data_IF_379983379073
#
_entry.id   IF_379983379073
#
_cell.length_a   1.000
_cell.length_b   1.000
_cell.length_c   1.000
_cell.angle_alpha   90.00
_cell.angle_beta   90.00
_cell.angle_gamma   90.00
#
_symmetry.space_group_name_H-M   'P 1'
#
loop_
_entity.id
_entity.type
_entity.pdbx_description
1 polymer ?
#
# COMPACT_ATOMS: atom_id res chain seq x y z
N UNK A 1 -64.10 9.72 49.10
CA UNK A 1 -62.78 9.52 49.31
C UNK A 1 -61.87 8.59 48.39
N UNK A 2 -62.00 8.94 47.10
CA UNK A 2 -61.66 7.88 46.41
C UNK A 2 -59.88 7.21 46.22
N UNK A 3 -59.26 5.92 45.69
CA UNK A 3 -57.93 5.14 45.56
C UNK A 3 -57.78 5.06 44.30
N UNK A 4 -57.15 5.87 43.64
CA UNK A 4 -56.81 5.60 42.34
C UNK A 4 -55.61 4.79 42.04
N UNK A 5 -55.58 3.35 41.84
CA UNK A 5 -54.40 2.80 41.70
C UNK A 5 -53.88 3.44 40.31
N UNK A 6 -52.41 3.93 40.82
CA UNK A 6 -51.92 4.13 39.30
C UNK A 6 -51.22 2.86 38.91
N UNK A 7 -51.62 2.21 37.88
CA UNK A 7 -51.16 1.45 36.92
C UNK A 7 -49.36 1.97 36.15
N UNK A 8 -48.27 1.47 36.75
CA UNK A 8 -46.98 2.25 36.20
C UNK A 8 -46.45 1.26 34.88
N UNK A 9 -46.83 1.59 33.72
CA UNK A 9 -46.32 0.85 32.04
C UNK A 9 -44.93 0.98 32.14
N UNK A 10 -44.17 0.29 32.71
CA UNK A 10 -43.16 0.70 32.09
C UNK A 10 -42.63 0.27 30.67
N UNK A 11 -42.41 0.89 29.86
CA UNK A 11 -42.13 1.37 28.67
C UNK A 11 -40.45 0.44 28.53
N UNK A 12 -40.17 -0.39 28.49
CA UNK A 12 -38.36 -0.48 28.14
C UNK A 12 -38.26 -1.14 26.69
N UNK A 13 -37.85 0.39 26.48
CA UNK A 13 -37.38 0.70 25.21
C UNK A 13 -35.85 -0.03 25.16
N UNK A 14 -35.93 -1.30 24.24
CA UNK A 14 -34.97 -1.78 23.85
C UNK A 14 -34.04 -1.00 22.81
N UNK A 15 -33.29 -0.25 22.69
CA UNK A 15 -32.25 0.48 22.02
C UNK A 15 -31.31 -0.28 21.28
N UNK A 16 -32.07 -0.78 20.59
CA UNK A 16 -31.23 -1.92 19.33
C UNK A 16 -30.73 -0.62 18.86
N UNK A 17 -29.04 -0.52 19.29
CA UNK A 17 -28.39 -0.20 18.48
C UNK A 17 -27.21 -0.49 17.44
N UNK A 18 -28.37 -1.00 16.51
CA UNK A 18 -27.55 -1.66 15.84
C UNK A 18 -26.43 -1.14 15.01
N UNK A 19 -25.02 -1.18 15.68
CA UNK A 19 -23.91 -0.74 15.09
C UNK A 19 -23.65 -0.94 13.75
N UNK A 20 -24.35 -0.46 13.04
CA UNK A 20 -23.46 -0.22 11.42
C UNK A 20 -22.47 0.51 11.53
N UNK A 21 -21.71 -0.53 11.94
CA UNK A 21 -19.56 0.02 11.68
C UNK A 21 -20.23 0.03 9.78
N UNK A 22 -20.24 1.17 9.92
CA UNK A 22 -19.73 1.48 8.50
C UNK A 22 -18.70 0.85 8.34
N UNK A 23 -18.02 0.91 7.17
CA UNK A 23 -16.22 0.82 6.84
C UNK A 23 -16.17 2.57 6.71
N UNK A 24 -15.44 2.46 7.18
CA UNK A 24 -15.00 4.12 7.52
C UNK A 24 -13.33 4.66 8.09
N UNK A 25 -12.98 5.91 7.60
CA UNK A 25 -11.28 6.14 7.05
C UNK A 25 -11.24 6.47 8.84
N UNK A 26 -11.45 6.55 9.92
CA UNK A 26 -11.13 6.99 11.00
C UNK A 26 -10.36 5.77 11.95
N UNK A 27 -11.21 5.19 11.70
CA UNK A 27 -10.98 3.51 12.92
C UNK A 27 -9.48 3.62 12.63
N UNK A 28 -8.03 3.65 13.64
CA UNK A 28 -6.92 3.46 13.68
C UNK A 28 -6.34 1.59 13.33
N UNK A 29 -5.64 1.65 12.54
CA UNK A 29 -5.22 0.23 12.68
C UNK A 29 -5.01 -0.12 13.53
N UNK A 30 -4.95 -1.16 14.11
CA UNK A 30 -4.72 -1.39 15.77
C UNK A 30 -3.45 -2.09 15.84
N UNK A 31 -2.75 -1.39 16.90
CA UNK A 31 -1.06 -1.93 17.46
C UNK A 31 -1.08 -3.16 17.62
N UNK A 32 -1.70 -4.62 17.58
CA UNK A 32 -1.35 -5.68 17.71
C UNK A 32 -1.83 -6.09 16.41
N UNK A 33 -0.47 -6.62 16.02
CA UNK A 33 -0.82 -7.41 14.58
C UNK A 33 -2.16 -8.65 14.37
N UNK A 34 -2.06 -9.18 15.65
CA UNK A 34 -3.20 -10.06 15.48
C UNK A 34 -4.60 -9.87 15.13
N UNK A 35 -5.08 -8.73 15.62
CA UNK A 35 -6.38 -7.89 15.07
C UNK A 35 -6.17 -6.90 14.12
N UNK A 36 -5.17 -7.14 12.92
CA UNK A 36 -4.90 -6.87 11.64
C UNK A 36 -5.80 -7.17 10.42
N UNK A 37 -6.20 -8.51 10.36
CA UNK A 37 -6.76 -9.07 9.46
C UNK A 37 -8.64 -8.09 10.01
N UNK A 38 -8.99 -8.59 11.05
CA UNK A 38 -10.47 -8.68 11.46
C UNK A 38 -10.78 -7.24 11.39
N UNK A 39 -9.56 -6.32 11.87
CA UNK A 39 -10.10 -5.37 11.56
C UNK A 39 -9.83 -4.45 10.43
N UNK A 40 -9.28 -4.88 9.38
CA UNK A 40 -9.55 -4.95 7.85
C UNK A 40 -10.97 -5.24 7.22
N UNK A 41 -11.37 -6.01 7.87
CA UNK A 41 -12.82 -6.87 7.30
C UNK A 41 -14.00 -5.66 7.60
N UNK A 42 -13.35 -5.69 8.58
CA UNK A 42 -14.32 -4.51 9.69
C UNK A 42 -14.38 -3.21 8.93
N UNK A 43 -13.52 -2.69 8.26
CA UNK A 43 -13.32 -1.76 7.69
C UNK A 43 -13.27 -1.37 5.72
N UNK A 44 -12.82 -2.79 5.61
CA UNK A 44 -13.34 -2.62 4.21
C UNK A 44 -14.11 -4.17 4.28
N UNK A 45 -15.50 -3.38 4.24
CA UNK A 45 -17.03 -4.62 4.05
C UNK A 45 -17.17 -4.72 2.53
N UNK A 46 -17.86 -6.41 2.65
CA UNK A 46 -18.30 -6.51 1.06
C UNK A 46 -19.07 -5.61 0.82
N UNK A 47 -19.34 -5.44 -0.70
CA UNK A 47 -19.69 -4.41 -1.59
C UNK A 47 -21.68 -4.18 -1.48
N UNK A 48 -21.88 -5.61 -1.06
CA UNK A 48 -23.77 -5.87 -0.52
C UNK A 48 -23.77 -4.70 0.95
N UNK A 49 -22.81 -4.73 1.32
CA UNK A 49 -23.39 -4.01 2.85
C UNK A 49 -22.85 -2.46 3.05
N UNK A 50 -22.15 -1.96 1.56
CA UNK A 50 -21.60 -0.74 1.27
C UNK A 50 -22.10 0.02 -0.22
N UNK A 51 -23.27 -0.32 -0.52
CA UNK A 51 -24.22 0.21 -1.34
C UNK A 51 -24.41 2.15 -0.91
N UNK A 52 -24.45 2.42 -1.92
CA UNK A 52 -24.37 3.95 -1.57
C UNK A 52 -23.39 4.55 -0.97
N UNK A 53 -22.39 4.21 -0.05
CA UNK A 53 -21.04 4.91 0.49
C UNK A 53 -20.27 4.26 -0.25
N UNK A 54 -19.83 4.11 -1.17
CA UNK A 54 -18.78 3.71 -1.74
C UNK A 54 -18.67 4.70 -3.22
N UNK A 55 -17.59 4.92 -3.59
CA UNK A 55 -17.73 5.70 -5.19
C UNK A 55 -18.70 5.24 -5.96
N UNK A 56 -19.22 5.68 -6.56
CA UNK A 56 -20.56 5.58 -7.30
C UNK A 56 -20.05 5.28 -8.65
N UNK A 57 -18.90 5.59 -9.12
CA UNK A 57 -18.52 4.64 -10.57
C UNK A 57 -18.35 3.31 -10.02
N UNK A 58 -17.19 3.01 -9.28
CA UNK A 58 -16.98 1.04 -8.77
C UNK A 58 -18.42 1.32 -8.47
N UNK A 59 -19.17 1.00 -7.43
CA UNK A 59 -20.56 0.68 -7.73
C UNK A 59 -21.44 0.10 -8.90
N UNK A 60 -21.36 0.94 -9.80
CA UNK A 60 -22.20 0.69 -10.90
C UNK A 60 -20.77 -0.52 -12.08
N UNK A 61 -20.18 -0.13 -11.86
CA UNK A 61 -18.95 -1.31 -12.66
C UNK A 61 -19.24 -2.63 -11.94
N UNK A 62 -19.12 -2.45 -10.75
CA UNK A 62 -19.04 -3.78 -9.94
C UNK A 62 -20.75 -4.26 -10.53
N UNK A 63 -22.23 -4.00 -10.75
CA UNK A 63 -23.39 -4.64 -11.14
C UNK A 63 -23.00 -5.48 -11.62
N UNK A 64 -22.12 -5.41 -12.42
CA UNK A 64 -22.32 -6.51 -13.61
C UNK A 64 -20.74 -6.84 -14.18
N UNK A 65 -20.38 -7.70 -13.57
CA UNK A 65 -18.64 -7.86 -13.47
C UNK A 65 -18.88 -9.30 -14.59
N UNK A 66 -17.70 -9.22 -15.76
CA UNK A 66 -17.52 -10.18 -16.74
C UNK A 66 -15.74 -10.27 -15.96
N UNK A 67 -16.21 -11.80 -16.73
CA UNK A 67 -14.60 -12.12 -16.15
C UNK A 67 -14.08 -13.32 -17.93
N UNK A 68 -12.50 -12.62 -17.72
CA UNK A 68 -12.21 -13.23 -19.27
C UNK A 68 -10.99 -14.01 -18.74
N UNK A 69 -10.81 -15.05 -19.52
CA UNK A 69 -9.65 -16.22 -19.25
C UNK A 69 -8.27 -15.69 -20.66
N UNK A 70 -7.53 -15.38 -19.46
CA UNK A 70 -6.24 -15.98 -20.20
C UNK A 70 -5.49 -17.35 -19.93
N UNK A 71 -5.15 -17.88 -20.87
CA UNK A 71 -4.43 -19.36 -20.79
C UNK A 71 -3.84 -19.50 -22.13
N UNK A 72 -2.25 -19.79 -21.68
CA UNK A 72 -1.36 -20.06 -22.68
C UNK A 72 -1.77 -21.46 -23.91
N UNK A 73 -2.32 -22.64 -23.29
CA UNK A 73 -2.53 -23.70 -23.43
C UNK A 73 -4.10 -23.55 -24.74
N UNK A 74 -4.37 -22.15 -24.44
CA UNK A 74 -5.36 -22.24 -25.51
C UNK A 74 -6.69 -22.45 -25.19
N UNK A 75 -6.95 -22.88 -23.67
CA UNK A 75 -8.17 -23.31 -22.87
C UNK A 75 -8.97 -22.17 -22.48
N UNK A 76 -8.58 -20.90 -22.72
CA UNK A 76 -9.12 -19.68 -22.47
C UNK A 76 -9.54 -18.47 -23.80
N UNK A 77 -10.44 -17.87 -23.57
CA UNK A 77 -10.58 -16.67 -24.25
C UNK A 77 -9.27 -16.38 -25.30
N UNK A 78 -8.34 -15.74 -24.21
CA UNK A 78 -7.17 -15.19 -25.01
C UNK A 78 -5.98 -15.94 -24.68
N UNK A 79 -4.87 -16.02 -25.18
CA UNK A 79 -3.79 -16.53 -25.39
C UNK A 79 -2.89 -15.90 -24.21
N UNK A 80 -2.58 -14.25 -24.28
CA UNK A 80 -2.04 -13.49 -24.09
C UNK A 80 -2.59 -13.01 -23.12
N UNK A 81 -2.43 -12.13 -22.32
CA UNK A 81 -2.96 -10.86 -21.33
C UNK A 81 -2.80 -9.61 -21.88
N UNK A 82 -1.76 -9.31 -23.25
CA UNK A 82 -1.92 -8.02 -23.97
C UNK A 82 -3.39 -8.28 -24.81
N UNK A 83 -3.42 -9.58 -25.52
CA UNK A 83 -4.76 -9.52 -26.46
C UNK A 83 -5.89 -9.55 -25.48
N UNK A 84 -6.00 -9.72 -24.18
CA UNK A 84 -7.51 -9.57 -23.75
C UNK A 84 -7.05 -8.40 -22.80
N UNK A 85 -6.24 -7.85 -22.44
CA UNK A 85 -6.46 -6.26 -22.00
C UNK A 85 -6.38 -5.38 -23.25
N UNK A 86 -6.39 -5.43 -24.77
CA UNK A 86 -7.07 -5.25 -26.01
C UNK A 86 -8.48 -5.45 -25.79
N UNK A 87 -8.63 -6.42 -25.55
CA UNK A 87 -10.19 -6.51 -25.89
C UNK A 87 -11.02 -5.77 -24.70
N UNK A 88 -10.44 -4.95 -23.90
CA UNK A 88 -11.11 -4.29 -23.09
C UNK A 88 -11.49 -2.60 -23.29
N UNK A 89 -12.92 -2.40 -23.99
CA UNK A 89 -12.87 -1.09 -24.51
C UNK A 89 -12.15 0.24 -23.86
N UNK A 90 -11.53 1.35 -24.22
CA UNK A 90 -10.88 2.74 -23.58
C UNK A 90 -12.47 3.23 -22.93
N UNK A 91 -12.25 3.66 -21.70
CA UNK A 91 -13.16 4.10 -20.90
C UNK A 91 -14.38 3.13 -20.57
N UNK A 92 -14.36 1.65 -20.71
CA UNK A 92 -14.87 1.11 -20.13
C UNK A 92 -15.34 1.02 -18.32
N UNK A 93 -16.54 1.15 -18.05
CA UNK A 93 -17.36 1.68 -17.30
C UNK A 93 -17.80 0.36 -16.21
N UNK A 94 -17.72 -1.06 -16.76
CA UNK A 94 -17.67 -2.41 -16.07
C UNK A 94 -16.62 -2.73 -15.89
N UNK A 95 -16.78 -3.94 -14.82
CA UNK A 95 -15.42 -4.46 -13.93
C UNK A 95 -15.37 -5.86 -14.67
N UNK A 96 -13.76 -5.79 -15.37
CA UNK A 96 -13.52 -6.91 -16.11
C UNK A 96 -12.41 -7.51 -15.32
N UNK A 97 -12.65 -8.24 -14.76
CA UNK A 97 -11.83 -9.60 -14.08
C UNK A 97 -11.16 -10.61 -14.93
N UNK A 98 -10.00 -10.31 -15.35
CA UNK A 98 -8.95 -11.20 -15.91
C UNK A 98 -8.22 -12.28 -15.30
N UNK A 99 -8.52 -13.58 -14.95
CA UNK A 99 -8.56 -14.61 -14.37
C UNK A 99 -7.41 -15.31 -15.60
N UNK A 100 -6.13 -15.13 -15.07
CA UNK A 100 -4.94 -15.11 -15.92
C UNK A 100 -4.45 -16.72 -15.25
N UNK A 101 -4.53 -17.73 -15.99
CA UNK A 101 -3.54 -19.21 -15.82
C UNK A 101 -1.65 -18.80 -16.00
N UNK A 102 -1.27 -19.73 -15.54
CA UNK A 102 0.37 -19.96 -15.45
C UNK A 102 0.52 -19.08 -16.49
N UNK A 103 1.83 -18.46 -16.95
CA UNK A 103 2.82 -17.61 -17.81
C UNK A 103 3.37 -16.43 -16.74
N UNK A 104 4.10 -15.65 -18.21
CA UNK A 104 4.62 -14.79 -18.14
C UNK A 104 4.34 -13.77 -19.18
N UNK A 105 4.12 -12.61 -18.40
CA UNK A 105 3.64 -10.92 -19.11
C UNK A 105 4.74 -9.73 -18.59
N UNK A 106 4.67 -8.98 -19.14
CA UNK A 106 5.25 -7.71 -18.64
C UNK A 106 4.02 -6.41 -18.77
N UNK A 107 3.82 -5.83 -17.70
CA UNK A 107 2.34 -4.75 -17.25
C UNK A 107 3.18 -3.53 -16.83
N UNK A 108 1.93 -2.70 -17.18
CA UNK A 108 2.55 -1.22 -16.94
C UNK A 108 0.46 -0.95 -16.83
N UNK A 109 -0.04 -0.23 -15.59
CA UNK A 109 -1.25 -0.15 -14.73
C UNK A 109 -1.34 1.35 -14.71
N UNK A 110 -2.27 1.99 -15.91
CA UNK A 110 -2.15 3.15 -15.61
C UNK A 110 -4.02 3.21 -15.52
N UNK A 111 -4.96 2.23 -15.30
CA UNK A 111 -6.19 2.34 -15.33
C UNK A 111 -6.54 2.66 -14.06
N UNK A 112 -7.80 3.83 -13.20
CA UNK A 112 -8.22 3.83 -12.15
C UNK A 112 -8.52 1.99 -12.02
N UNK A 113 -9.16 2.31 -10.32
CA UNK A 113 -9.38 1.17 -9.36
C UNK A 113 -8.84 -0.09 -10.07
N UNK A 114 -7.22 -0.14 -10.69
CA UNK A 114 -6.96 -1.72 -10.88
C UNK A 114 -6.75 -2.35 -9.87
N UNK A 115 -7.02 -3.74 -10.08
CA UNK A 115 -7.00 -4.87 -8.32
C UNK A 115 -5.72 -5.68 -9.09
N UNK A 116 -4.85 -6.33 -8.49
CA UNK A 116 -3.96 -7.07 -8.35
C UNK A 116 -4.09 -8.16 -7.00
N UNK A 117 -4.52 -9.61 -7.32
CA UNK A 117 -4.49 -10.38 -6.24
C UNK A 117 -3.53 -11.45 -6.38
N UNK A 118 -2.94 -12.42 -6.01
CA UNK A 118 -1.80 -13.47 -6.52
C UNK A 118 -1.22 -13.55 -7.22
N UNK A 119 -0.53 -12.22 -7.76
CA UNK A 119 0.30 -12.25 -8.66
C UNK A 119 1.62 -11.97 -8.63
N UNK A 120 2.36 -12.15 -9.78
CA UNK A 120 3.87 -12.14 -9.01
C UNK A 120 4.34 -10.76 -10.44
N UNK A 121 5.00 -9.85 -10.00
CA UNK A 121 5.41 -9.07 -11.24
C UNK A 121 7.05 -8.75 -11.11
N UNK A 122 7.49 -9.23 -12.13
CA UNK A 122 9.00 -9.64 -12.02
C UNK A 122 10.06 -8.65 -12.81
N UNK A 123 10.44 -8.10 -13.11
CA UNK A 123 11.30 -7.53 -13.90
C UNK A 123 13.03 -8.61 -13.73
N UNK A 124 13.12 -9.52 -14.97
CA UNK A 124 14.42 -10.43 -15.02
C UNK A 124 15.95 -9.21 -15.53
N UNK A 125 15.80 -8.41 -15.42
CA UNK A 125 17.28 -7.37 -16.10
C UNK A 125 17.89 -8.31 -14.92
N UNK A 126 19.37 -8.50 -15.21
CA UNK A 126 20.43 -8.70 -14.69
C UNK A 126 20.60 -6.84 -13.60
N UNK A 127 21.23 -7.99 -12.47
CA UNK A 127 21.75 -7.32 -11.37
C UNK A 127 22.49 -6.19 -11.75
N UNK A 128 22.30 -5.17 -11.37
CA UNK A 128 23.11 -3.41 -12.08
C UNK A 128 24.41 -4.09 -11.39
N UNK A 129 25.57 -3.60 -12.70
CA UNK A 129 26.80 -4.00 -11.79
C UNK A 129 27.51 -2.45 -11.94
N UNK A 130 27.41 -1.39 -12.25
CA UNK A 130 27.79 0.04 -12.98
C UNK A 130 28.30 0.12 -13.69
N UNK A 131 28.60 -0.72 -14.98
CA UNK A 131 29.56 -0.59 -15.99
C UNK A 131 28.70 -0.07 -16.95
N UNK A 132 27.55 0.19 -16.80
CA UNK A 132 26.33 0.36 -18.03
C UNK A 132 25.88 1.62 -16.95
N UNK A 133 25.36 2.74 -17.60
CA UNK A 133 24.37 3.61 -17.65
C UNK A 133 23.35 3.19 -17.43
N UNK A 134 22.15 3.40 -16.48
CA UNK A 134 20.88 3.47 -16.29
C UNK A 134 20.23 2.42 -16.35
N UNK A 135 20.94 1.32 -15.91
CA UNK A 135 20.64 0.07 -15.13
C UNK A 135 18.84 -0.06 -14.39
N UNK A 136 18.52 1.10 -14.89
CA UNK A 136 16.94 0.94 -13.40
C UNK A 136 15.91 0.04 -14.73
N UNK A 137 15.71 -0.90 -13.40
CA UNK A 137 14.76 -1.64 -14.14
C UNK A 137 13.06 -1.98 -13.44
N UNK A 138 12.38 -1.52 -13.68
CA UNK A 138 10.83 -1.51 -12.65
C UNK A 138 10.10 -2.44 -13.29
N UNK A 139 9.68 -3.14 -12.06
CA UNK A 139 9.24 -4.43 -12.27
C UNK A 139 7.67 -4.02 -12.43
N UNK A 140 7.21 -3.45 -11.75
CA UNK A 140 5.37 -2.45 -12.33
C UNK A 140 5.81 -1.06 -11.88
N UNK A 141 5.04 -0.16 -12.76
CA UNK A 141 4.92 1.34 -12.72
C UNK A 141 3.13 1.68 -12.81
N UNK A 142 2.63 2.05 -11.62
CA UNK A 142 1.14 2.22 -11.47
C UNK A 142 1.06 3.56 -11.18
N UNK A 143 0.12 4.02 -11.90
CA UNK A 143 -0.02 5.83 -12.23
C UNK A 143 -1.62 6.36 -12.21
N UNK A 144 -2.33 5.10 -11.92
CA UNK A 144 -3.73 4.62 -11.97
C UNK A 144 -4.03 5.00 -10.53
N UNK A 145 -5.20 5.86 -10.22
CA UNK A 145 -5.64 6.39 -8.67
C UNK A 145 -6.53 5.02 -8.05
N UNK A 146 -6.82 4.85 -6.98
CA UNK A 146 -7.09 3.95 -6.30
C UNK A 146 -6.95 2.36 -7.03
N UNK A 147 -5.87 2.32 -6.94
CA UNK A 147 -5.46 0.54 -6.83
C UNK A 147 -5.22 0.05 -5.75
N UNK A 148 -5.46 -1.24 -5.88
CA UNK A 148 -5.21 -1.97 -4.87
C UNK A 148 -4.56 -3.35 -5.41
N UNK A 149 -3.23 -3.91 -4.23
CA UNK A 149 -2.78 -5.62 -4.69
C UNK A 149 -2.62 -5.70 -3.22
N UNK A 150 -3.09 -7.45 -3.38
CA UNK A 150 -3.35 -8.38 -2.17
C UNK A 150 -2.62 -9.30 -2.44
N UNK A 151 -1.73 -9.83 -1.94
CA UNK A 151 -0.79 -10.99 -1.88
C UNK A 151 0.05 -10.80 -3.14
N UNK A 152 0.23 -10.11 -3.82
CA UNK A 152 1.02 -9.44 -5.18
C UNK A 152 2.72 -9.62 -4.11
N UNK A 153 3.59 -10.13 -5.54
CA UNK A 153 4.95 -10.15 -5.30
C UNK A 153 5.86 -9.21 -6.27
N UNK A 154 6.30 -8.60 -6.04
CA UNK A 154 6.69 -7.35 -6.66
C UNK A 154 8.60 -7.45 -6.74
N UNK A 155 9.44 -7.86 -7.63
CA UNK A 155 10.39 -8.71 -7.83
C UNK A 155 11.46 -7.54 -8.72
N UNK A 156 12.86 -7.43 -8.40
CA UNK A 156 13.37 -6.81 -9.08
C UNK A 156 15.05 -5.77 -8.07
N UNK A 157 15.48 -5.36 -8.51
CA UNK A 157 17.00 -4.46 -7.71
C UNK A 157 16.28 -3.34 -7.89
N UNK A 158 17.51 -2.06 -8.78
CA UNK A 158 17.42 -0.92 -8.63
C UNK A 158 15.54 -0.46 -9.42
N UNK A 159 14.67 0.26 -8.47
CA UNK A 159 13.55 0.77 -9.08
C UNK A 159 12.39 -0.02 -9.33
N UNK A 160 12.42 -1.27 -8.51
CA UNK A 160 11.62 -2.35 -8.36
C UNK A 160 9.82 -1.86 -8.50
N UNK A 161 9.65 -1.18 -8.12
CA UNK A 161 7.99 -0.12 -7.63
C UNK A 161 7.85 1.21 -7.94
N UNK A 162 7.59 1.71 -9.42
CA UNK A 162 7.44 2.60 -9.44
C UNK A 162 5.67 3.05 -9.09
N UNK A 163 5.41 3.50 -8.04
CA UNK A 163 4.60 3.91 -7.38
C UNK A 163 4.07 5.63 -7.40
N UNK A 164 4.01 6.18 -8.44
CA UNK A 164 4.18 7.31 -9.65
C UNK A 164 3.10 8.20 -8.82
N UNK A 165 2.03 7.90 -8.90
CA UNK A 165 0.86 8.85 -8.28
C UNK A 165 -0.53 8.27 -8.27
N UNK A 166 -1.10 9.04 -7.49
CA UNK A 166 -2.40 8.14 -6.54
C UNK A 166 -2.75 7.61 -5.67
N UNK A 167 -3.63 7.26 -5.21
CA UNK A 167 -3.93 5.96 -4.25
C UNK A 167 -4.23 4.98 -3.64
N UNK A 168 -2.93 3.95 -3.44
CA UNK A 168 -2.65 2.83 -3.32
C UNK A 168 -3.07 1.81 -2.38
N UNK A 169 -3.32 0.75 -2.00
CA UNK A 169 -2.94 -0.29 -1.41
C UNK A 169 -2.29 -1.66 -1.84
N UNK A 170 -1.39 -2.04 -0.90
CA UNK A 170 -1.06 -2.71 -0.85
C UNK A 170 -0.35 -3.56 0.20
N UNK A 171 -1.65 -4.61 0.53
CA UNK A 171 -2.10 -5.39 1.77
C UNK A 171 -1.53 -7.13 1.53
N UNK A 172 -0.34 -7.22 2.55
CA UNK A 172 -0.09 -8.68 2.68
C UNK A 172 0.88 -8.90 1.36
N UNK A 173 1.49 -7.91 1.10
CA UNK A 173 2.17 -8.19 -0.37
C UNK A 173 4.21 -8.63 0.09
N UNK A 174 4.80 -9.05 -0.88
CA UNK A 174 6.24 -8.96 -0.83
C UNK A 174 6.84 -7.84 -2.01
N UNK A 175 7.73 -7.04 -1.25
CA UNK A 175 8.79 -6.37 -2.16
C UNK A 175 9.84 -6.59 -2.38
N UNK A 176 10.65 -6.60 -3.28
CA UNK A 176 12.29 -6.77 -2.82
C UNK A 176 13.14 -6.25 -4.24
N UNK A 177 14.16 -5.36 -3.69
CA UNK A 177 15.09 -4.49 -4.30
C UNK A 177 16.26 -4.18 -4.14
N UNK A 178 17.01 -3.75 -4.18
CA UNK A 178 18.03 -2.80 -3.99
C UNK A 178 18.24 -1.50 -3.41
N UNK A 179 18.24 -0.51 -4.80
CA UNK A 179 18.25 1.23 -4.82
C UNK A 179 16.85 1.17 -4.99
N UNK A 180 16.35 2.36 -4.32
CA UNK A 180 15.29 2.92 -4.61
C UNK A 180 13.84 2.11 -4.75
N UNK A 181 13.92 0.99 -4.21
CA UNK A 181 13.01 0.12 -4.91
C UNK A 181 11.55 0.27 -4.64
N UNK A 182 11.24 1.58 -3.89
CA UNK A 182 10.25 2.18 -4.21
C UNK A 182 9.72 3.24 -4.06
N UNK A 183 10.07 3.90 -5.55
CA UNK A 183 9.94 4.77 -5.87
C UNK A 183 9.00 5.96 -6.48
N UNK A 184 8.56 6.75 -6.20
CA UNK A 184 7.45 7.86 -6.96
C UNK A 184 6.45 8.72 -6.18
N UNK A 185 5.57 9.25 -6.42
CA UNK A 185 4.45 9.92 -5.69
C UNK A 185 3.66 10.09 -5.42
N UNK A 186 3.44 8.41 -5.51
CA UNK A 186 1.72 7.88 -4.46
C UNK A 186 1.65 8.43 -3.38
N UNK A 187 0.28 8.70 -3.21
CA UNK A 187 -0.27 8.19 -1.63
C UNK A 187 -0.67 6.99 -1.49
N UNK A 188 0.36 6.19 -0.68
CA UNK A 188 0.04 4.41 -0.42
C UNK A 188 -0.09 3.98 0.64
N UNK A 189 -0.55 3.06 1.09
CA UNK A 189 -0.72 2.62 2.40
C UNK A 189 -0.22 0.75 1.88
N UNK A 190 1.33 0.76 2.84
CA UNK A 190 1.84 -0.77 2.55
C UNK A 190 1.33 -1.44 4.05
N UNK A 191 0.46 -2.41 4.04
CA UNK A 191 0.04 -2.87 5.33
C UNK A 191 0.05 -4.60 5.43
N UNK A 192 1.01 -4.93 6.10
CA UNK A 192 1.82 -6.24 6.41
C UNK A 192 1.77 -6.72 5.30
N UNK A 193 2.78 -5.72 4.63
CA UNK A 193 3.75 -5.94 3.63
C UNK A 193 5.07 -6.65 3.85
N UNK A 194 5.98 -7.44 3.41
CA UNK A 194 6.88 -7.56 3.18
C UNK A 194 8.05 -6.86 2.49
N UNK A 195 8.84 -6.05 3.07
CA UNK A 195 10.18 -5.15 2.60
C UNK A 195 11.65 -6.41 2.39
N UNK A 196 11.52 -7.19 1.38
CA UNK A 196 13.12 -7.81 1.34
C UNK A 196 13.65 -6.94 0.36
N UNK A 197 15.49 -6.50 1.36
CA UNK A 197 16.48 -6.01 0.76
C UNK A 197 17.41 -7.24 0.59
N UNK A 198 17.45 -7.57 -1.38
CA UNK A 198 18.44 -8.01 -1.73
C UNK A 198 19.87 -7.13 -1.43
N UNK A 199 20.73 -6.88 -1.05
CA UNK A 199 21.60 -5.55 -0.81
C UNK A 199 22.52 -6.05 -1.27
N UNK A 200 23.80 -5.16 -1.77
CA UNK A 200 25.49 -5.29 -2.32
C UNK A 200 25.83 -4.33 -1.47
N UNK A 201 27.56 -3.57 -2.06
CA UNK A 201 28.43 -2.87 -1.94
C UNK A 201 27.92 -1.70 -2.07
N UNK A 202 26.89 -1.73 -3.43
CA UNK A 202 26.44 -0.41 -3.47
C UNK A 202 25.06 -0.15 -2.20
N UNK A 203 25.16 1.00 -1.70
CA UNK A 203 24.38 1.69 -0.95
C UNK A 203 22.94 1.17 -1.31
N UNK A 204 21.82 0.96 -0.52
CA UNK A 204 20.49 0.32 -0.41
C UNK A 204 19.71 1.27 0.23
N UNK A 205 18.06 1.03 -0.69
CA UNK A 205 17.22 2.42 -0.31
C UNK A 205 16.58 1.97 -0.32
N UNK A 206 15.30 1.63 0.99
CA UNK A 206 13.97 0.47 0.43
C UNK A 206 12.88 2.21 -0.18
N UNK A 207 12.89 3.09 -0.04
CA UNK A 207 12.20 4.24 -0.24
C UNK A 207 12.98 5.38 -1.19
N UNK A 208 11.93 5.91 -1.82
CA UNK A 208 12.92 7.18 -2.31
C UNK A 208 11.34 7.90 -3.02
N UNK A 209 10.62 9.08 -2.22
CA UNK A 209 9.91 9.72 -2.04
C UNK A 209 9.35 10.71 -2.76
N UNK A 210 8.87 11.34 -4.03
CA UNK A 210 9.02 12.18 -4.95
C UNK A 210 8.21 13.71 -4.15
N UNK A 211 7.53 13.83 -3.23
CA UNK A 211 7.11 15.02 -3.37
C UNK A 211 7.87 15.74 -2.71
N UNK A 212 7.34 16.85 -3.44
CA UNK A 212 8.40 18.20 -3.56
C UNK A 212 7.96 19.27 -3.24
N UNK A 213 6.58 19.75 -2.67
CA UNK A 213 5.65 21.13 -2.15
C UNK A 213 4.96 20.53 -0.82
N UNK A 214 4.73 21.26 -0.17
CA UNK A 214 3.67 21.23 1.01
C UNK A 214 2.55 21.10 0.56
N UNK A 215 1.62 21.24 -1.13
CA UNK A 215 0.64 21.27 -1.14
C UNK A 215 -0.07 20.06 -1.88
N UNK A 216 0.95 19.08 -2.00
CA UNK A 216 0.94 17.83 -2.28
C UNK A 216 0.81 16.84 -1.37
N UNK A 217 -0.92 16.29 -1.48
CA UNK A 217 -1.28 15.26 -0.62
C UNK A 217 -0.60 13.89 -0.96
N UNK A 218 0.84 13.86 -1.08
CA UNK A 218 1.46 12.59 -1.03
C UNK A 218 1.98 11.93 -0.27
N UNK A 219 2.17 10.55 -0.31
CA UNK A 219 3.43 10.03 1.10
C UNK A 219 3.34 8.60 1.02
N UNK A 220 4.00 7.93 1.63
CA UNK A 220 4.42 6.24 1.70
C UNK A 220 4.18 6.04 3.26
N UNK A 221 2.63 5.35 3.71
CA UNK A 221 2.61 4.47 4.85
C UNK A 221 2.82 3.52 5.07
N UNK A 222 3.70 2.86 5.55
CA UNK A 222 3.74 1.45 5.73
C UNK A 222 3.58 1.20 7.32
N UNK A 223 2.74 0.52 7.19
CA UNK A 223 1.81 -0.50 8.56
C UNK A 223 1.95 -1.58 8.90
N UNK A 224 2.61 -2.11 10.13
CA UNK A 224 2.82 -3.61 10.20
C UNK A 224 3.52 -4.38 8.94
N UNK A 225 4.51 -3.66 8.88
CA UNK A 225 5.33 -3.97 7.67
C UNK A 225 6.56 -4.90 8.37
N UNK A 226 7.36 -6.01 7.25
CA UNK A 226 8.33 -6.69 7.80
C UNK A 226 9.40 -5.90 6.81
N UNK A 227 10.77 -5.20 7.67
CA UNK A 227 11.87 -5.22 6.70
C UNK A 227 13.11 -5.79 7.24
N UNK A 228 13.49 -6.76 6.22
CA UNK A 228 14.22 -8.12 6.45
C UNK A 228 15.48 -7.99 5.01
N UNK A 229 16.27 -9.19 5.02
CA UNK A 229 17.10 -9.44 3.84
C UNK A 229 18.77 -9.00 4.02
N UNK A 230 19.23 -8.80 3.34
CA UNK A 230 20.80 -9.10 3.56
C UNK A 230 21.48 -7.54 2.65
N UNK A 231 22.58 -6.87 3.00
CA UNK A 231 23.42 -6.28 2.52
C UNK A 231 25.04 -6.15 2.97
N UNK A 232 25.92 -5.95 2.60
CA UNK A 232 27.15 -5.70 3.00
C UNK A 232 27.36 -4.10 3.66
N UNK A 233 26.24 -3.29 3.47
CA UNK A 233 26.25 -1.89 3.52
C UNK A 233 25.06 -1.76 4.55
N UNK A 234 24.08 -2.64 4.16
CA UNK A 234 22.61 -2.50 4.64
C UNK A 234 21.73 -1.46 4.31
N UNK A 235 20.63 -1.67 4.59
CA UNK A 235 19.64 -0.60 3.64
C UNK A 235 19.24 0.31 4.39
N UNK A 236 18.69 2.03 3.93
CA UNK A 236 18.17 3.07 4.15
C UNK A 236 16.94 2.47 4.47
N UNK A 237 16.00 2.82 5.22
CA UNK A 237 14.19 3.03 5.38
C UNK A 237 13.98 3.79 4.00
N UNK A 238 14.80 5.17 3.81
CA UNK A 238 14.83 6.01 2.30
C UNK A 238 15.62 6.90 2.43
N UNK A 239 15.17 7.95 1.51
CA UNK A 239 16.44 8.99 0.54
C UNK A 239 15.50 9.90 0.28
N UNK A 240 15.63 11.17 0.71
CA UNK A 240 14.69 12.16 -0.12
C UNK A 240 15.32 12.44 -1.80
N UNK A 241 14.57 11.93 -2.43
CA UNK A 241 14.51 11.93 -4.06
C UNK A 241 13.96 13.65 -4.04
N UNK A 242 13.17 13.93 -3.79
CA UNK A 242 12.62 15.65 -4.22
C UNK A 242 12.78 16.18 -2.66
N UNK A 243 12.25 17.56 -2.78
CA UNK A 243 12.51 18.37 -1.81
C UNK A 243 11.49 17.86 -0.21
N UNK A 244 10.53 17.17 -0.15
CA UNK A 244 9.57 17.23 0.82
C UNK A 244 9.13 15.83 0.67
N UNK A 245 10.26 14.85 0.81
CA UNK A 245 9.16 13.62 1.02
C UNK A 245 8.84 13.33 2.28
N UNK A 246 7.77 12.10 1.95
CA UNK A 246 6.70 11.99 2.97
C UNK A 246 6.43 10.43 3.24
N UNK A 247 7.53 9.83 4.56
CA UNK A 247 7.39 8.78 4.66
C UNK A 247 7.60 7.56 5.75
N UNK A 248 6.49 7.49 6.12
CA UNK A 248 6.14 7.24 7.63
C UNK A 248 6.05 5.27 8.00
N UNK A 249 6.91 4.82 8.57
CA UNK A 249 6.93 3.29 9.58
C UNK A 249 6.25 3.32 10.79
N UNK A 250 5.23 2.39 10.56
CA UNK A 250 4.15 2.22 12.36
C UNK A 250 3.94 1.04 12.32
N UNK A 251 4.29 0.56 13.43
CA UNK A 251 4.39 -0.99 14.10
C UNK A 251 4.96 -2.10 12.92
N UNK A 252 6.14 -1.32 12.59
CA UNK A 252 6.67 -2.02 11.53
C UNK A 252 8.04 -2.68 12.35
N UNK A 253 8.13 -4.51 12.54
CA UNK A 253 9.63 -4.95 12.52
C UNK A 253 10.82 -4.94 11.41
N UNK A 254 11.73 -4.38 12.07
CA UNK A 254 13.39 -4.14 11.14
C UNK A 254 14.17 -5.24 11.90
N UNK A 255 14.96 -5.96 10.87
CA UNK A 255 16.55 -6.54 11.31
C UNK A 255 17.22 -5.74 11.19
N UNK A 256 18.15 -6.16 11.78
CA UNK A 256 20.04 -6.09 11.53
C UNK A 256 19.89 -5.20 10.10
N UNK A 257 19.57 -5.47 9.03
CA UNK A 257 20.19 -5.17 7.69
C UNK A 257 19.79 -3.15 7.88
N UNK A 258 18.78 -2.79 8.48
CA UNK A 258 18.76 -1.48 8.51
C UNK A 258 19.82 -0.62 9.26
N UNK A 259 20.07 0.13 8.20
CA UNK A 259 21.30 1.23 8.66
C UNK A 259 21.32 1.99 9.84
N UNK A 260 21.64 1.70 10.95
CA UNK A 260 21.69 3.02 11.79
C UNK A 260 21.35 4.16 12.00
N UNK A 261 21.61 4.55 10.66
CA UNK A 261 21.11 6.18 10.15
C UNK A 261 19.67 6.49 9.64
N UNK A 262 19.26 5.22 9.37
CA UNK A 262 18.16 4.84 8.81
C UNK A 262 17.63 5.10 7.71
N UNK A 263 17.97 6.88 7.69
CA UNK A 263 17.43 7.73 6.38
C UNK A 263 18.46 8.60 5.82
N UNK A 264 18.20 9.29 4.72
CA UNK A 264 19.47 10.02 3.74
C UNK A 264 18.29 11.49 3.47
N UNK A 265 19.45 12.42 3.62
CA UNK A 265 19.17 13.49 2.61
C UNK A 265 19.42 13.62 1.31
N UNK A 266 20.26 12.44 0.87
CA UNK A 266 20.26 12.55 -0.36
C UNK A 266 21.68 13.41 -0.49
N UNK A 267 22.45 13.69 -0.05
CA UNK A 267 23.36 14.85 0.19
C UNK A 267 22.95 16.73 0.28
N UNK A 268 21.79 16.40 0.53
CA UNK A 268 20.86 17.53 0.68
C UNK A 268 20.41 18.34 1.68
N UNK A 269 21.66 18.89 2.81
CA UNK A 269 21.72 18.96 4.51
C UNK A 269 19.92 20.07 4.25
N UNK A 270 19.62 21.10 3.09
CA UNK A 270 18.31 21.53 3.29
C UNK A 270 17.45 20.95 3.37
N UNK A 271 17.12 19.86 3.12
CA UNK A 271 16.00 19.22 3.16
C UNK A 271 15.67 18.41 4.92
N UNK A 272 16.32 18.41 5.71
CA UNK A 272 16.48 18.12 6.61
C UNK A 272 15.11 18.95 7.05
N UNK A 273 15.21 20.03 7.05
CA UNK A 273 14.09 20.93 7.54
C UNK A 273 12.58 20.47 6.94
N UNK A 274 12.28 19.45 5.70
CA UNK A 274 11.02 19.42 4.84
C UNK A 274 10.96 18.79 4.76
N UNK A 275 11.56 17.39 5.54
CA UNK A 275 11.94 15.57 4.93
C UNK A 275 10.57 15.50 6.21
N UNK A 276 9.71 14.58 5.96
CA UNK A 276 8.85 13.72 6.92
C UNK A 276 9.07 12.29 7.05
N UNK A 277 10.71 12.03 7.40
CA UNK A 277 10.96 10.60 7.48
C UNK A 277 10.50 10.70 9.35
N UNK A 278 9.37 8.92 9.45
CA UNK A 278 8.94 9.42 10.64
C UNK A 278 8.63 7.75 10.77
N UNK A 279 9.16 7.51 12.55
CA UNK A 279 9.06 6.14 12.47
C UNK A 279 8.18 6.27 13.81
N UNK A 280 6.88 5.31 14.03
CA UNK A 280 5.71 5.29 15.21
C UNK A 280 6.09 3.71 16.12
N UNK A 281 6.62 3.24 16.89
CA UNK A 281 6.50 1.99 17.45
C UNK A 281 7.11 1.06 16.41
N UNK A 282 8.01 1.15 15.93
CA UNK A 282 8.89 -0.10 14.92
C UNK A 282 9.58 -1.17 16.24
N UNK A 283 9.89 -1.82 16.03
CA UNK A 283 10.61 -2.44 16.42
C UNK A 283 11.69 -3.65 15.98
N UNK A 284 12.42 -4.48 16.61
CA UNK A 284 13.44 -5.51 16.38
C UNK A 284 14.68 -4.28 16.09
N UNK A 285 16.22 -5.09 15.75
CA UNK A 285 17.36 -4.91 15.88
C UNK A 285 17.52 -3.67 14.95
N UNK A 286 16.77 -3.53 14.20
CA UNK A 286 17.11 -2.68 13.04
C UNK A 286 16.16 -1.24 13.67
N UNK A 287 15.22 -1.16 14.23
CA UNK A 287 14.56 -0.19 14.67
C UNK A 287 15.13 0.61 15.86
N UNK A 288 16.37 0.82 16.42
CA UNK A 288 16.83 1.76 17.23
C UNK A 288 17.10 2.64 17.05
N UNK A 289 16.36 3.80 17.76
CA UNK A 289 16.58 5.23 17.12
C UNK A 289 18.03 6.25 17.26
N UNK A 290 18.87 5.77 17.79
CA UNK A 290 19.65 5.89 18.69
C UNK A 290 20.41 6.80 17.52
N UNK A 291 20.72 5.91 16.47
CA UNK A 291 21.78 5.92 15.87
C UNK A 291 20.78 7.06 14.25
N UNK A 292 19.68 7.37 14.49
CA UNK A 292 18.65 7.85 13.29
C UNK A 292 19.64 9.50 12.63
N UNK A 293 19.48 9.73 11.13
CA UNK A 293 19.65 10.62 10.94
C UNK A 293 19.00 12.13 11.85
N UNK A 294 19.62 12.80 12.22
CA UNK A 294 18.51 14.41 12.48
C UNK A 294 17.69 15.12 12.22
N UNK A 295 17.34 14.35 10.84
CA UNK A 295 15.92 15.09 10.37
C UNK A 295 14.74 13.54 10.58
N UNK A 296 14.90 12.67 10.72
CA UNK A 296 13.95 11.53 10.99
C UNK A 296 13.29 12.08 12.41
N UNK A 297 12.25 11.68 12.58
CA UNK A 297 11.02 11.82 13.93
C UNK A 297 10.51 10.52 14.39
N UNK A 298 10.94 10.17 15.82
CA UNK A 298 10.16 9.09 16.23
C UNK A 298 8.60 10.52 16.76
N UNK A 299 7.85 9.41 16.11
CA UNK A 299 6.29 10.33 16.25
C UNK A 299 5.64 10.24 16.87
N UNK A 300 5.28 11.39 18.07
CA UNK A 300 3.92 10.74 19.09
C UNK A 300 2.68 9.76 18.55
N UNK A 301 1.93 9.30 18.82
CA UNK A 301 0.72 8.81 18.92
C UNK A 301 -0.10 9.61 17.80
N UNK A 302 -0.26 11.49 18.49
CA UNK A 302 -1.25 12.32 17.45
C UNK A 302 -0.54 12.36 16.32
N UNK A 303 0.96 12.39 16.02
CA UNK A 303 1.73 12.96 14.44
C UNK A 303 1.32 11.57 13.74
N UNK A 304 1.46 10.40 14.16
CA UNK A 304 1.33 9.13 13.66
C UNK A 304 0.03 8.99 13.35
N UNK A 305 -0.79 9.05 14.12
CA UNK A 305 -2.48 8.83 13.19
C UNK A 305 -3.33 9.11 12.64
N UNK A 306 -2.69 10.02 11.49
CA UNK A 306 -2.92 10.30 10.29
C UNK A 306 -2.34 9.24 9.22
N UNK A 307 -1.49 8.69 9.52
CA UNK A 307 -0.93 7.67 8.78
C UNK A 307 -1.45 6.15 9.01
N UNK A 308 -1.80 5.66 10.06
CA UNK A 308 -2.31 4.65 10.62
C UNK A 308 -4.23 4.14 10.37
N UNK A 309 -4.70 4.40 9.34
CA UNK A 309 -6.13 4.42 9.17
C UNK A 309 -6.04 4.16 7.35
N UNK A 310 -7.15 3.65 6.92
CA UNK A 310 -7.94 3.56 5.59
C UNK A 310 -8.02 5.32 5.24
N UNK A 311 -8.33 6.11 6.05
CA UNK A 311 -8.69 7.35 5.73
C UNK A 311 -7.05 8.26 4.70
N UNK A 312 -6.07 7.88 5.87
CA UNK A 312 -4.93 7.98 4.71
C UNK A 312 -4.62 7.98 3.28
N UNK A 313 -5.73 6.68 2.76
CA UNK A 313 -6.03 6.85 1.09
C UNK A 313 -7.62 6.79 0.53
N UNK A 314 -7.82 7.41 1.78
CA UNK A 314 -9.77 7.62 1.97
C UNK A 314 -10.28 5.92 1.51
N UNK A 315 -9.58 4.98 1.82
CA UNK A 315 -10.00 3.69 1.73
C UNK A 315 -11.31 3.16 1.68
N UNK A 316 -12.21 3.51 2.72
CA UNK A 316 -13.36 3.21 2.83
C UNK A 316 -14.39 3.65 1.59
N UNK A 317 -14.06 4.36 0.81
CA UNK A 317 -14.97 4.59 -0.42
C UNK A 317 -14.57 3.79 -1.79
N UNK A 318 -13.44 3.45 -1.55
CA UNK A 318 -13.13 2.56 -2.84
C UNK A 318 -12.41 1.16 -2.75
N UNK A 319 -11.83 0.66 -1.58
CA UNK A 319 -11.44 -0.16 -1.90
C UNK A 319 -12.20 -1.64 -1.65
N UNK A 320 -12.54 -2.92 -2.51
CA UNK A 320 -12.92 -3.89 -2.37
C UNK A 320 -12.73 -4.47 -1.42
N UNK A 321 -13.21 -5.54 -1.19
CA UNK A 321 -12.83 -7.03 -0.25
C UNK A 321 -11.64 -7.57 -1.88
N UNK A 322 -10.50 -8.14 -0.79
CA UNK A 322 -9.63 -8.79 -2.01
C UNK A 322 -10.63 -10.17 -2.98
N UNK A 323 -10.04 -10.18 -3.98
CA UNK A 323 -10.21 -11.13 -4.60
C UNK A 323 -9.77 -12.92 -4.08
N UNK A 324 -10.78 -13.51 -4.27
CA UNK A 324 -10.68 -15.08 -4.04
C UNK A 324 -9.73 -16.04 -4.78
#
# INVERSE_FOLDING_TARGET
MGSIAAIQCAITAILLVSTTVSSDDKSPIPADPSSLNTWFQDNVKPLADRKGTIDPALEAAEAKPRTIKVRQDGSGEFKTLKDAINSIPTGNTERVIVDIGPGDATLEAEADYFVAANIIFKNSAPRPNGELKGEQAVALRISGDKSAFYNCRLIGFQDTLCDDKGRHLFKDCYIEGTVDYIFGSGKSLYLGTELHVIGDENGNFITAHARNSEAEDTGFSFVHCKVDGTGAKGAYLGRAWQARPRVVFSYTTMSSVVNPEGWSNNFHPERDQTVLFGEYKCEGEGANPAGRAKSSKQLTPDQAAPFISLGFIEGSKWLLHPPN
#
